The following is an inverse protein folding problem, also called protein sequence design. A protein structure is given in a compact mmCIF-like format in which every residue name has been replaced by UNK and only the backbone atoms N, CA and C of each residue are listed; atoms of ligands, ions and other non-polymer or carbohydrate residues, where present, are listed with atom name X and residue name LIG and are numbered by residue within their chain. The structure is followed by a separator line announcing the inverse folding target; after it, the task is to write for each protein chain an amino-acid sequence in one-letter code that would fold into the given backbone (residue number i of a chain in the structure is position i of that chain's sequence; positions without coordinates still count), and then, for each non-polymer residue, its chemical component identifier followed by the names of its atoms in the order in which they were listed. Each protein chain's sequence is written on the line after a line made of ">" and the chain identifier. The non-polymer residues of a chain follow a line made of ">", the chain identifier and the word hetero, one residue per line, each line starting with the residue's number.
data_IF_695683418036
#
_entry.id   IF_695683418036
#
_cell.length_a   1.000
_cell.length_b   1.000
_cell.length_c   1.000
_cell.angle_alpha   90.00
_cell.angle_beta   90.00
_cell.angle_gamma   90.00
#
_symmetry.space_group_name_H-M   'P 1'
#
loop_
_entity.id
_entity.type
_entity.pdbx_description
1 polymer ?
#
# COMPACT_ATOMS: atom_id res chain seq x y z
N UNK A 1 22.30 -10.86 23.52
CA UNK A 1 21.29 -10.64 22.55
C UNK A 1 21.49 -11.25 20.89
N UNK A 2 21.00 -12.35 20.27
CA UNK A 2 21.08 -12.41 19.15
C UNK A 2 20.49 -11.17 18.61
N UNK A 3 21.02 -10.61 17.27
CA UNK A 3 20.84 -9.53 16.57
C UNK A 3 19.65 -10.26 15.86
N UNK A 4 18.40 -9.27 15.97
CA UNK A 4 17.13 -9.30 15.37
C UNK A 4 17.69 -9.25 13.77
N UNK A 5 17.75 -10.09 12.92
CA UNK A 5 17.84 -9.65 11.81
C UNK A 5 16.55 -8.43 11.03
N UNK A 6 16.71 -7.82 10.45
CA UNK A 6 15.59 -7.19 10.16
C UNK A 6 15.01 -7.65 8.84
N UNK A 7 13.76 -8.23 8.99
CA UNK A 7 13.02 -9.42 8.39
C UNK A 7 12.66 -8.48 7.06
N UNK A 8 13.30 -8.15 6.07
CA UNK A 8 13.00 -7.69 4.88
C UNK A 8 12.04 -7.73 3.53
N UNK A 9 11.38 -6.72 2.74
CA UNK A 9 10.30 -7.57 2.35
C UNK A 9 10.48 -8.41 1.02
N UNK A 10 11.54 -8.58 0.85
CA UNK A 10 12.30 -9.63 -0.35
C UNK A 10 12.26 -11.09 0.30
N UNK A 11 12.51 -11.21 1.42
CA UNK A 11 12.26 -12.46 2.04
C UNK A 11 11.53 -13.16 2.38
N UNK A 12 10.02 -12.16 2.50
CA UNK A 12 8.72 -12.52 2.50
C UNK A 12 7.87 -13.03 1.88
N UNK A 13 8.26 -12.07 0.63
CA UNK A 13 8.23 -12.09 -1.03
C UNK A 13 8.76 -13.76 -1.63
N UNK A 14 9.70 -14.04 -1.11
CA UNK A 14 10.31 -14.66 -1.94
C UNK A 14 10.01 -16.42 -1.33
N UNK A 15 9.32 -16.27 0.18
CA UNK A 15 8.97 -17.35 1.43
C UNK A 15 7.65 -17.82 0.89
N UNK A 16 6.76 -16.64 0.32
CA UNK A 16 5.38 -16.43 -0.33
C UNK A 16 4.76 -17.18 -1.59
N UNK A 17 6.27 -16.90 -2.29
CA UNK A 17 5.93 -17.01 -3.32
C UNK A 17 6.15 -18.66 -4.05
N UNK A 18 7.16 -19.90 -2.72
CA UNK A 18 7.82 -20.52 -2.55
C UNK A 18 5.92 -21.71 -1.98
N UNK A 19 4.97 -21.15 -1.57
CA UNK A 19 3.80 -21.21 -1.01
C UNK A 19 2.20 -21.49 -2.05
N UNK A 20 3.13 -19.99 -2.77
CA UNK A 20 1.81 -19.95 -3.64
C UNK A 20 2.39 -20.24 -5.31
N UNK A 21 1.35 -21.22 -5.83
CA UNK A 21 1.84 -21.92 -6.84
C UNK A 21 1.71 -20.93 -8.31
N UNK A 22 0.88 -19.78 -8.01
CA UNK A 22 0.52 -18.82 -8.60
C UNK A 22 1.34 -17.15 -8.63
N UNK A 23 2.89 -17.42 -8.16
CA UNK A 23 3.68 -16.27 -7.57
C UNK A 23 3.01 -14.68 -8.31
N UNK A 24 3.53 -14.20 -9.33
CA UNK A 24 3.56 -12.85 -9.73
C UNK A 24 2.23 -12.38 -10.23
N UNK A 25 0.98 -13.33 -10.23
CA UNK A 25 0.17 -13.16 -10.53
C UNK A 25 -1.15 -12.53 -8.73
N UNK A 26 -0.29 -12.97 -8.26
CA UNK A 26 -0.95 -12.84 -6.52
C UNK A 26 -0.11 -11.63 -5.47
N UNK A 27 1.25 -11.51 -5.58
CA UNK A 27 2.19 -11.16 -5.28
C UNK A 27 3.27 -10.50 -5.82
N UNK A 28 3.12 -9.17 -5.81
CA UNK A 28 4.30 -8.40 -6.73
C UNK A 28 5.74 -8.79 -6.54
N UNK A 29 6.41 -8.50 -7.63
CA UNK A 29 8.25 -9.03 -7.19
C UNK A 29 9.16 -7.55 -6.43
N UNK A 30 7.97 -6.48 -6.09
CA UNK A 30 8.64 -5.42 -5.10
C UNK A 30 7.80 -5.29 -4.22
N UNK A 31 8.55 -4.84 -2.95
CA UNK A 31 7.42 -4.15 -2.00
C UNK A 31 6.96 -2.68 -2.39
N UNK A 32 5.97 -2.16 -2.18
CA UNK A 32 5.62 -0.88 -2.71
C UNK A 32 4.24 -0.78 -2.40
N UNK A 33 3.48 0.41 -2.26
CA UNK A 33 2.28 1.02 -1.87
C UNK A 33 1.95 0.61 -3.02
N UNK A 34 1.05 -0.46 -2.74
CA UNK A 34 -0.16 -0.51 -3.93
C UNK A 34 -1.66 0.63 -4.13
N UNK A 35 -1.76 1.91 -3.01
CA UNK A 35 -2.93 2.19 -3.27
C UNK A 35 -3.31 3.20 -4.23
N UNK A 36 -2.17 2.87 -5.58
CA UNK A 36 -2.45 3.15 -6.56
C UNK A 36 -2.62 2.27 -8.09
N UNK A 37 -2.81 1.06 -7.25
CA UNK A 37 -3.72 0.41 -8.51
C UNK A 37 -4.81 1.33 -8.60
N UNK A 38 -5.23 2.26 -9.77
CA UNK A 38 -6.31 3.10 -9.87
C UNK A 38 -7.07 2.24 -10.52
N UNK A 39 -8.41 3.01 -9.64
CA UNK A 39 -9.99 2.37 -9.32
C UNK A 39 -10.78 3.21 -9.49
N UNK A 40 -11.89 3.58 -10.34
CA UNK A 40 -12.46 4.88 -10.37
C UNK A 40 -13.50 5.45 -9.05
N UNK A 41 -13.61 3.75 -8.49
CA UNK A 41 -14.12 3.97 -7.08
C UNK A 41 -13.75 3.21 -6.30
N UNK A 42 -12.55 3.99 -5.80
CA UNK A 42 -12.09 4.17 -4.05
C UNK A 42 -13.41 4.05 -3.38
N UNK A 43 -13.40 2.47 -2.65
CA UNK A 43 -14.88 2.39 -1.69
C UNK A 43 -14.57 3.34 -0.49
N UNK A 44 -15.45 3.90 -0.10
CA UNK A 44 -15.28 5.63 0.71
C UNK A 44 -14.85 5.03 1.62
N UNK A 45 -14.73 5.98 3.31
CA UNK A 45 -14.39 5.56 4.18
C UNK A 45 -15.53 4.63 4.70
N UNK A 46 -16.95 5.35 5.21
CA UNK A 46 -18.00 4.21 5.32
C UNK A 46 -17.90 2.57 4.72
N UNK A 47 -17.58 2.77 3.60
CA UNK A 47 -17.21 0.90 2.65
C UNK A 47 -16.48 0.27 3.59
N UNK A 48 -15.23 0.78 3.45
CA UNK A 48 -14.21 0.09 4.70
C UNK A 48 -14.71 0.09 6.65
N UNK A 49 -15.15 0.96 6.68
CA UNK A 49 -15.85 0.59 8.01
C UNK A 49 -17.18 -0.24 8.04
N UNK A 50 -17.84 -0.46 7.00
CA UNK A 50 -19.22 -1.58 7.08
C UNK A 50 -18.41 -2.55 6.33
N UNK A 51 -17.62 -2.97 6.56
CA UNK A 51 -16.77 -4.30 6.30
C UNK A 51 -17.24 -5.65 7.54
N UNK A 52 -17.53 -5.16 8.71
CA UNK A 52 -17.69 -5.57 9.62
C UNK A 52 -19.38 -5.66 10.16
N UNK A 53 -20.05 -5.77 8.91
CA UNK A 53 -21.33 -6.48 9.31
C UNK A 53 -21.73 -7.72 8.27
N UNK A 54 -21.23 -8.39 7.98
CA UNK A 54 -21.53 -9.18 7.11
C UNK A 54 -21.98 -9.81 5.60
N UNK A 55 -21.68 -8.60 5.14
CA UNK A 55 -22.14 -8.05 3.95
C UNK A 55 -20.67 -9.25 3.38
N UNK A 56 -21.11 -10.45 2.96
CA UNK A 56 -20.33 -10.94 1.74
C UNK A 56 -19.55 -10.89 1.02
N UNK A 57 -18.25 -10.31 0.88
CA UNK A 57 -17.81 -9.91 -0.29
C UNK A 57 -18.40 -10.93 -1.62
N UNK A 58 -19.15 -10.37 -2.60
CA UNK A 58 -20.08 -11.13 -3.25
C UNK A 58 -19.07 -12.38 -4.34
N UNK A 59 -18.35 -12.27 -3.86
CA UNK A 59 -17.04 -13.38 -4.91
C UNK A 59 -16.41 -14.45 -3.84
N UNK A 60 -17.08 -15.85 -3.24
CA UNK A 60 -16.09 -16.39 -2.10
C UNK A 60 -15.05 -16.78 -2.47
N UNK A 61 -14.72 -16.86 -3.32
CA UNK A 61 -13.55 -17.33 -4.12
C UNK A 61 -12.14 -16.58 -4.02
N UNK A 62 -12.62 -15.29 -4.23
CA UNK A 62 -11.50 -14.54 -3.76
C UNK A 62 -11.21 -13.92 -2.55
N UNK A 63 -12.20 -14.24 -1.69
CA UNK A 63 -12.31 -13.72 -0.18
C UNK A 63 -11.09 -15.31 0.03
N UNK A 64 -11.95 -16.64 -0.35
CA UNK A 64 -10.46 -17.67 0.19
C UNK A 64 -9.24 -17.31 -0.49
N UNK A 65 -9.35 -16.86 -1.81
CA UNK A 65 -7.96 -16.87 -2.09
C UNK A 65 -6.85 -15.51 -1.47
N UNK A 66 -7.46 -14.57 -1.11
CA UNK A 66 -7.56 -13.51 -0.15
C UNK A 66 -6.53 -14.25 1.46
N UNK A 67 -7.33 -14.41 2.15
CA UNK A 67 -7.46 -14.84 3.29
C UNK A 67 -6.15 -16.02 2.85
N UNK A 68 -6.08 -17.17 2.11
CA UNK A 68 -4.95 -18.02 2.13
C UNK A 68 -3.69 -17.24 1.96
N UNK A 69 -3.84 -15.89 1.09
CA UNK A 69 -2.22 -15.13 0.52
C UNK A 69 -1.89 -14.79 2.13
N UNK A 70 -2.88 -13.94 2.74
CA UNK A 70 -3.20 -13.39 4.12
C UNK A 70 -1.87 -14.44 5.16
N UNK A 71 -2.60 -15.73 5.31
CA UNK A 71 -2.37 -17.05 5.89
C UNK A 71 -0.71 -17.41 5.69
N UNK A 72 -0.54 -17.05 4.27
CA UNK A 72 0.72 -18.01 3.97
C UNK A 72 1.81 -16.75 4.51
N UNK A 73 1.81 -15.61 4.54
CA UNK A 73 2.74 -14.49 4.86
C UNK A 73 2.73 -14.39 6.54
N UNK A 74 1.38 -14.80 6.77
CA UNK A 74 1.75 -15.03 8.67
C UNK A 74 2.79 -16.61 8.63
N UNK A 75 3.01 -17.19 7.90
CA UNK A 75 3.16 -18.26 8.33
C UNK A 75 4.93 -18.09 7.73
N UNK A 76 5.17 -17.26 6.89
CA UNK A 76 6.01 -16.73 6.82
C UNK A 76 6.99 -16.35 7.19
N UNK A 77 6.50 -14.78 7.94
CA UNK A 77 6.62 -14.08 9.51
C UNK A 77 7.15 -15.10 10.19
N UNK A 78 6.30 -16.21 11.06
CA UNK A 78 6.91 -16.94 12.14
C UNK A 78 8.19 -17.94 11.82
N UNK A 79 8.39 -18.31 10.29
CA UNK A 79 9.46 -18.79 9.84
C UNK A 79 10.75 -17.93 9.97
N UNK A 80 10.64 -16.72 10.00
CA UNK A 80 11.92 -15.92 9.94
C UNK A 80 11.90 -15.54 11.34
N UNK A 81 11.03 -15.88 12.02
CA UNK A 81 11.70 -15.50 13.60
C UNK A 81 10.11 -14.00 13.84
N UNK A 82 9.78 -13.60 13.41
CA UNK A 82 8.98 -12.07 13.44
C UNK A 82 8.25 -12.10 14.83
N UNK A 83 8.82 -11.51 15.87
CA UNK A 83 8.09 -11.10 17.12
C UNK A 83 7.53 -10.31 16.73
N UNK A 84 6.15 -9.80 17.24
CA UNK A 84 5.91 -8.43 17.15
C UNK A 84 5.51 -7.90 18.71
N UNK A 85 6.06 -6.31 18.44
CA UNK A 85 6.35 -5.51 18.98
C UNK A 85 5.29 -5.03 19.95
N UNK A 86 4.94 -5.50 21.06
CA UNK A 86 3.85 -5.16 22.05
C UNK A 86 4.49 -3.95 22.42
N UNK A 87 3.30 -2.62 22.39
CA UNK A 87 3.30 -1.45 22.76
C UNK A 87 3.36 -1.70 24.94
N UNK A 88 3.77 -0.47 25.42
CA UNK A 88 4.21 -0.55 26.61
C UNK A 88 2.68 -0.95 27.64
N UNK A 89 1.29 -1.00 27.44
CA UNK A 89 0.42 -1.08 27.84
C UNK A 89 0.22 -2.81 27.83
N UNK A 90 0.49 -3.31 26.24
CA UNK A 90 0.10 -4.86 26.63
C UNK A 90 1.07 -5.51 27.03
N UNK A 91 2.40 -4.87 27.60
CA UNK A 91 3.59 -5.69 27.98
C UNK A 91 3.09 -5.98 29.67
N UNK A 92 2.03 -4.83 29.69
CA UNK A 92 1.66 -4.85 31.78
C UNK A 92 0.53 -5.89 31.43
N UNK A 93 -0.25 -6.20 30.50
CA UNK A 93 -1.17 -6.81 30.62
C UNK A 93 -1.28 -8.69 31.05
N UNK A 94 -2.28 -9.29 31.74
CA UNK A 94 -2.20 -10.59 32.45
C UNK A 94 -1.33 -12.02 30.89
N UNK A 95 -1.25 -13.03 31.38
CA UNK A 95 -0.70 -13.95 30.01
C UNK A 95 -1.73 -14.14 29.18
N UNK A 96 -2.50 -13.88 29.63
CA UNK A 96 -4.36 -14.68 28.33
C UNK A 96 -3.62 -13.75 27.50
N UNK A 97 -4.04 -11.89 28.02
CA UNK A 97 -4.47 -10.75 27.06
C UNK A 97 -3.04 -10.53 26.22
N UNK A 98 -1.72 -11.08 26.94
CA UNK A 98 -0.58 -10.84 25.66
C UNK A 98 -0.75 -11.74 25.12
N UNK A 99 -0.84 -12.89 25.01
CA UNK A 99 -0.89 -14.09 23.58
C UNK A 99 -1.71 -13.19 22.39
N UNK A 100 -3.37 -13.02 23.34
CA UNK A 100 -4.22 -12.49 22.40
C UNK A 100 -3.87 -11.45 21.58
N UNK A 101 -3.18 -10.37 22.09
CA UNK A 101 -2.71 -9.30 21.42
C UNK A 101 -1.66 -9.53 20.72
N UNK A 102 -0.63 -10.42 21.22
CA UNK A 102 0.01 -10.85 20.16
C UNK A 102 -0.03 -11.52 18.93
N UNK A 103 -1.02 -11.86 18.86
CA UNK A 103 -1.77 -12.69 18.04
C UNK A 103 -2.63 -11.79 17.00
N UNK A 104 -3.05 -10.72 17.33
CA UNK A 104 -4.10 -10.06 16.89
C UNK A 104 -2.76 -8.83 16.02
N UNK A 105 -1.47 -8.79 16.42
CA UNK A 105 -0.52 -7.76 16.27
C UNK A 105 0.10 -8.38 14.74
N UNK A 106 0.48 -9.70 14.91
CA UNK A 106 0.24 -10.43 13.72
C UNK A 106 -0.19 -11.04 12.47
N UNK A 107 -1.29 -10.98 13.18
CA UNK A 107 -2.06 -10.93 11.42
C UNK A 107 -2.95 -9.31 11.42
N UNK A 108 -2.47 -8.25 11.91
CA UNK A 108 -2.53 -6.90 11.53
C UNK A 108 -1.18 -6.44 10.57
N UNK A 109 0.41 -7.14 11.02
CA UNK A 109 1.38 -7.37 10.59
C UNK A 109 1.53 -7.58 9.26
N UNK A 110 0.48 -9.48 9.16
CA UNK A 110 0.03 -9.97 7.64
C UNK A 110 -0.84 -8.95 6.93
N UNK A 111 -1.80 -8.50 7.34
CA UNK A 111 -2.47 -7.68 6.33
C UNK A 111 -1.28 -6.96 5.96
N UNK A 112 -0.73 -5.63 6.47
CA UNK A 112 -0.40 -4.53 6.30
C UNK A 112 1.13 -5.02 5.17
N UNK A 113 1.74 -5.99 5.20
CA UNK A 113 2.60 -7.22 4.30
C UNK A 113 1.61 -7.18 2.73
N UNK A 114 0.60 -7.46 3.24
CA UNK A 114 -0.66 -7.93 1.86
C UNK A 114 -0.45 -6.80 1.05
N UNK A 115 -1.00 -5.31 1.63
CA UNK A 115 -1.32 -4.40 1.37
C UNK A 115 0.26 -3.69 0.45
N UNK A 116 1.51 -4.25 1.15
CA UNK A 116 2.40 -3.74 0.43
C UNK A 116 2.99 -4.74 -0.96
N UNK A 117 2.25 -6.29 -0.80
CA UNK A 117 3.06 -6.99 -1.66
C UNK A 117 2.27 -7.42 -2.92
N UNK A 118 0.90 -7.87 -2.28
CA UNK A 118 -0.75 -8.74 -2.68
C UNK A 118 -0.33 -7.76 -3.77
N UNK A 119 -1.19 -8.18 -4.84
CA UNK A 119 -1.92 -7.59 -6.14
C UNK A 119 -3.55 -7.57 -6.50
N UNK A 120 -3.66 -6.52 -6.03
CA UNK A 120 -5.26 -6.42 -5.51
C UNK A 120 -6.39 -6.39 -6.74
N UNK A 121 -5.45 -6.39 -7.79
CA UNK A 121 -6.57 -6.46 -9.05
C UNK A 121 -6.59 -7.57 -10.01
N UNK A 122 -7.55 -8.21 -9.97
CA UNK A 122 -7.83 -9.72 -10.58
C UNK A 122 -9.07 -9.22 -11.56
N UNK A 123 -8.26 -10.04 -12.57
CA UNK A 123 -9.16 -10.16 -13.62
C UNK A 123 -9.92 -11.99 -13.71
N UNK A 124 -11.30 -12.39 -13.52
CA UNK A 124 -11.56 -13.42 -13.98
C UNK A 124 -12.69 -13.43 -15.21
N UNK A 125 -12.34 -14.06 -16.08
CA UNK A 125 -13.27 -13.54 -17.60
C UNK A 125 -13.64 -12.34 -18.10
N UNK A 126 -14.75 -11.94 -18.29
CA UNK A 126 -14.80 -10.44 -18.11
C UNK A 126 -15.02 -9.13 -17.34
N UNK A 127 -14.57 -9.99 -16.10
CA UNK A 127 -14.51 -8.91 -15.27
C UNK A 127 -13.16 -8.87 -14.69
N UNK A 128 -12.75 -7.44 -14.01
CA UNK A 128 -12.56 -6.68 -12.83
C UNK A 128 -12.69 -6.70 -11.48
N UNK A 129 -11.77 -7.43 -10.51
CA UNK A 129 -11.88 -7.19 -9.25
C UNK A 129 -10.73 -6.47 -8.94
N UNK A 130 -11.24 -5.39 -7.82
CA UNK A 130 -10.52 -4.96 -6.52
C UNK A 130 -10.76 -5.90 -5.15
N UNK A 131 -9.56 -6.12 -4.75
CA UNK A 131 -9.67 -6.29 -3.42
C UNK A 131 -9.31 -5.63 -2.79
N UNK A 132 -9.17 -5.05 -1.57
CA UNK A 132 -9.01 -4.40 -0.60
C UNK A 132 -8.79 -5.01 1.03
N UNK A 133 -7.79 -4.78 1.35
CA UNK A 133 -7.99 -5.74 3.05
C UNK A 133 -8.60 -5.22 3.85
N UNK A 134 -9.39 -5.49 4.78
CA UNK A 134 -9.95 -4.86 6.01
C UNK A 134 -9.58 -4.14 6.79
N UNK A 135 -10.12 -2.97 7.29
CA UNK A 135 -9.64 -2.29 8.06
C UNK A 135 -9.45 -3.05 9.45
N UNK A 136 -10.89 -3.65 9.79
CA UNK A 136 -10.27 -5.04 10.96
C UNK A 136 -9.72 -5.79 11.05
N UNK A 137 -9.19 -6.34 12.20
CA UNK A 137 -7.93 -7.52 11.73
C UNK A 137 -8.58 -8.92 11.69
N UNK A 138 -10.17 -8.71 12.31
CA UNK A 138 -11.08 -10.31 11.96
C UNK A 138 -11.93 -10.19 10.43
N UNK A 139 -11.69 -9.09 9.81
CA UNK A 139 -12.88 -8.60 8.64
C UNK A 139 -12.41 -9.53 7.53
N UNK A 140 -13.44 -8.98 6.96
CA UNK A 140 -13.62 -9.41 5.13
C UNK A 140 -12.88 -8.35 4.31
N UNK A 141 -12.51 -9.16 3.71
CA UNK A 141 -11.75 -8.44 2.83
C UNK A 141 -12.89 -7.63 1.72
N UNK A 142 -12.72 -6.31 1.27
CA UNK A 142 -13.84 -5.64 0.55
C UNK A 142 -13.78 -5.68 -1.01
N UNK A 143 -14.39 -6.17 -1.86
CA UNK A 143 -14.45 -6.95 -3.23
C UNK A 143 -14.82 -5.83 -3.86
N UNK A 144 -15.10 -4.72 -4.81
CA UNK A 144 -15.40 -4.15 -5.74
C UNK A 144 -15.23 -4.88 -7.07
N UNK A 145 -16.68 -4.75 -8.19
CA UNK A 145 -16.62 -5.11 -9.42
C UNK A 145 -16.25 -4.40 -10.37
N UNK A 146 -15.82 -4.36 -11.76
CA UNK A 146 -16.49 -3.94 -13.02
C UNK A 146 -16.44 -4.75 -13.88
N UNK A 147 -16.76 -4.73 -15.39
CA UNK A 147 -16.44 -5.20 -16.78
C UNK A 147 -14.96 -4.55 -17.24
N UNK A 148 -14.59 -5.95 -17.85
CA UNK A 148 -13.25 -5.33 -18.39
C UNK A 148 -13.70 -3.66 -19.29
N UNK A 149 -14.04 -3.55 -20.20
CA UNK A 149 -14.68 -2.68 -21.08
C UNK A 149 -14.48 -1.54 -19.97
N UNK A 150 -15.73 -1.59 -19.04
CA UNK A 150 -15.28 -0.26 -17.99
C UNK A 150 -14.19 -0.22 -17.56
N UNK A 151 -13.53 -1.04 -17.09
CA UNK A 151 -12.19 -0.48 -16.15
C UNK A 151 -11.53 -0.15 -17.07
N UNK A 152 -10.88 -0.80 -18.87
CA UNK A 152 -10.19 -0.22 -19.46
C UNK A 152 -10.50 1.37 -20.23
N UNK A 153 -12.05 1.59 -20.33
CA UNK A 153 -12.11 3.35 -20.38
C UNK A 153 -11.49 3.83 -19.12
N UNK A 154 -12.16 3.84 -18.08
CA UNK A 154 -11.94 4.30 -16.68
C UNK A 154 -10.46 4.94 -16.90
N UNK A 155 -9.39 3.88 -17.01
CA UNK A 155 -8.16 3.83 -16.87
C UNK A 155 -7.44 4.88 -17.88
N UNK A 156 -8.06 4.82 -19.21
CA UNK A 156 -8.09 5.91 -20.16
C UNK A 156 -8.00 7.35 -20.34
N UNK A 157 -9.46 7.08 -19.17
CA UNK A 157 -9.93 8.74 -19.05
C UNK A 157 -9.17 9.42 -18.22
N UNK A 158 -8.83 8.45 -16.72
CA UNK A 158 -7.53 8.90 -16.34
C UNK A 158 -6.17 8.65 -16.63
N UNK A 159 -5.69 8.52 -17.25
CA UNK A 159 -4.27 8.73 -18.24
C UNK A 159 -4.17 10.11 -18.71
N UNK A 160 -5.38 9.89 -19.46
CA UNK A 160 -5.62 11.42 -20.04
C UNK A 160 -5.37 12.39 -19.29
N UNK A 161 -6.18 12.36 -18.20
CA UNK A 161 -6.33 13.39 -17.16
C UNK A 161 -5.32 13.44 -16.50
N UNK A 162 -4.51 12.44 -16.17
CA UNK A 162 -2.97 12.57 -15.51
C UNK A 162 -1.80 12.92 -16.61
N UNK A 163 -2.16 12.78 -17.44
CA UNK A 163 -1.29 13.98 -18.77
C UNK A 163 -1.27 15.31 -18.84
N UNK A 164 -2.61 15.75 -18.90
CA UNK A 164 -3.15 17.66 -18.19
C UNK A 164 -2.12 17.77 -17.33
N UNK A 165 -2.37 17.08 -16.42
CA UNK A 165 -2.20 17.46 -14.86
C UNK A 165 -0.75 17.70 -14.61
N UNK A 166 0.05 16.69 -15.35
CA UNK A 166 1.33 16.52 -15.21
C UNK A 166 1.86 17.36 -16.02
N UNK A 167 1.73 17.54 -17.07
CA UNK A 167 1.84 19.24 -18.13
C UNK A 167 1.86 20.41 -17.39
N UNK A 168 0.79 20.42 -16.50
CA UNK A 168 0.39 21.85 -16.33
C UNK A 168 1.74 21.81 -14.84
N UNK A 169 1.73 21.04 -13.94
CA UNK A 169 2.90 20.80 -13.06
C UNK A 169 4.16 21.16 -12.84
N UNK A 170 4.67 20.58 -14.69
CA UNK A 170 5.29 20.76 -15.46
C UNK A 170 5.89 22.11 -15.25
N UNK A 171 5.03 22.81 -16.01
CA UNK A 171 4.97 24.70 -16.08
C UNK A 171 5.09 25.04 -15.06
N UNK A 172 4.52 24.45 -13.85
CA UNK A 172 4.45 25.87 -13.22
C UNK A 172 5.65 25.40 -12.10
N UNK A 173 6.48 24.03 -12.39
CA UNK A 173 7.99 23.89 -11.88
C UNK A 173 9.06 24.77 -12.13
N UNK A 174 8.75 24.80 -13.68
CA UNK A 174 9.31 25.55 -14.44
C UNK A 174 9.51 27.12 -14.57
N UNK A 175 8.28 27.90 -14.47
CA UNK A 175 8.28 28.81 -13.48
C UNK A 175 8.79 29.22 -12.32
N UNK A 176 8.67 28.46 -10.88
CA UNK A 176 9.40 28.40 -10.04
C UNK A 176 10.80 27.95 -10.24
N UNK A 177 11.21 27.35 -11.52
CA UNK A 177 12.68 27.50 -11.51
C UNK A 177 13.60 28.75 -11.93
N UNK A 178 13.01 28.81 -12.81
CA UNK A 178 13.15 30.34 -13.43
C UNK A 178 12.93 31.69 -12.34
N UNK A 179 11.76 32.00 -11.86
CA UNK A 179 11.24 32.49 -10.58
C UNK A 179 13.17 32.73 -9.76
N UNK A 180 13.53 31.58 -9.12
CA UNK A 180 14.38 31.15 -8.41
C UNK A 180 15.51 31.44 -8.89
N UNK A 181 15.95 31.26 -10.04
CA UNK A 181 17.12 31.73 -11.13
C UNK A 181 17.17 33.46 -10.81
N UNK A 182 16.31 33.97 -11.26
CA UNK A 182 16.41 35.54 -10.94
C UNK A 182 16.55 35.96 -9.83
N UNK A 183 15.98 35.33 -8.86
CA UNK A 183 15.94 35.77 -7.78
C UNK A 183 17.85 35.65 -7.53
N UNK A 184 18.12 34.54 -7.22
CA UNK A 184 19.35 34.70 -7.25
C UNK A 184 20.50 35.42 -7.47
N UNK A 185 20.14 35.85 -8.91
CA UNK A 185 20.96 36.61 -9.82
C UNK A 185 20.77 38.18 -9.19
N UNK A 186 19.84 38.39 -8.89
CA UNK A 186 19.03 39.79 -8.20
C UNK A 186 20.16 39.94 -6.57
N UNK A 187 20.11 39.04 -6.20
CA UNK A 187 20.68 38.91 -4.94
C UNK A 187 22.57 38.87 -4.79
N UNK A 188 22.31 38.05 -5.78
CA UNK A 188 24.32 37.84 -5.98
C UNK A 188 24.90 39.71 -6.36
N UNK A 189 23.74 40.36 -7.50
CA UNK A 189 24.02 41.81 -7.59
C UNK A 189 24.17 42.44 -6.77
N UNK A 190 23.09 42.64 -5.69
CA UNK A 190 22.25 43.20 -4.51
C UNK A 190 24.04 43.31 -3.67
N UNK A 191 24.48 41.90 -2.91
CA UNK A 191 25.53 41.47 -2.49
C UNK A 191 26.95 42.39 -3.27
N UNK A 192 26.86 42.26 -4.32
CA UNK A 192 28.10 42.81 -5.17
C UNK A 192 28.25 44.50 -5.16
N UNK A 193 27.02 45.08 -5.22
CA UNK A 193 27.01 46.39 -4.87
C UNK A 193 26.99 46.99 -3.47
N UNK A 194 27.14 45.94 -2.13
CA UNK A 194 27.14 46.15 -0.91
C UNK A 194 28.67 46.19 -0.75
N UNK A 195 29.23 44.92 -0.88
CA UNK A 195 30.77 45.20 -0.95
C UNK A 195 31.64 46.32 -1.64
N UNK A 196 31.10 46.51 -2.80
CA UNK A 196 31.56 47.76 -3.69
C UNK A 196 31.77 49.63 -2.96
N UNK A 197 30.29 49.18 -2.04
CA UNK A 197 30.31 50.67 -1.90
C UNK A 197 30.65 50.65 -0.17
N UNK A 198 31.29 49.14 -0.18
CA UNK A 198 32.47 49.26 1.68
C UNK A 198 33.91 49.44 1.72
N UNK A 199 34.18 49.15 0.18
CA UNK A 199 35.31 49.90 0.08
C UNK A 199 35.78 51.22 -0.64
#
# INVERSE_FOLDING_TARGET
>A
MPKSSSITYIEIINRVREKLDCGPNRIADQPGPFPWCWWPSAPGFANQLNSDYGMESGVPELEKEFHAEVEVIREALDQLGHEPTLTGWQELSGAPTRRLMRSLDQAVTALTIWDAIGVPIRRKGDIVFLIRAPRDVLGSPCISAMSVDSYLGAVTEKTATDRVEIEALKKRLDLWRTGAIVLGIAIALLIMCIVKASF
#
